data_IF_527329397921
#
_entry.id   IF_527329397921
#
_cell.length_a   1.000
_cell.length_b   1.000
_cell.length_c   1.000
_cell.angle_alpha   90.00
_cell.angle_beta   90.00
_cell.angle_gamma   90.00
#
_symmetry.space_group_name_H-M   'P 1'
#
loop_
_entity.id
_entity.type
_entity.pdbx_description
1 polymer ?
#
# COMPACT_ATOMS: atom_id res chain seq x y z
N UNK A 1 20.15 3.91 4.59
CA UNK A 1 19.82 3.69 3.22
C UNK A 1 21.99 4.25 2.67
N UNK A 2 22.40 3.03 1.53
CA UNK A 2 23.53 3.23 1.46
C UNK A 2 23.32 4.41 -0.15
N UNK A 3 24.80 5.05 -0.07
CA UNK A 3 24.76 5.77 -1.50
C UNK A 3 24.28 5.34 -2.70
N UNK A 4 24.68 4.19 -2.86
CA UNK A 4 24.68 3.63 -4.19
C UNK A 4 22.76 3.44 -4.41
N UNK A 5 22.42 2.65 -3.26
CA UNK A 5 20.90 2.56 -3.17
C UNK A 5 20.36 3.89 -3.60
N UNK A 6 20.65 4.81 -2.65
CA UNK A 6 20.30 6.26 -2.70
C UNK A 6 20.24 6.67 -4.48
N UNK A 7 21.19 6.62 -4.87
CA UNK A 7 21.39 7.18 -6.70
C UNK A 7 20.62 6.70 -7.46
N UNK A 8 20.22 5.32 -7.07
CA UNK A 8 19.80 4.69 -8.45
C UNK A 8 18.01 4.77 -8.14
N UNK A 9 17.14 4.80 -6.77
CA UNK A 9 15.65 4.95 -6.80
C UNK A 9 15.88 6.13 -7.39
N UNK A 10 14.46 5.37 -8.02
CA UNK A 10 13.54 5.99 -9.35
C UNK A 10 14.06 6.21 -10.80
N UNK A 11 15.37 6.19 -10.91
CA UNK A 11 16.40 5.61 -12.08
C UNK A 11 16.35 4.32 -12.41
N UNK A 12 15.71 3.05 -11.91
CA UNK A 12 15.43 1.90 -12.54
C UNK A 12 14.17 1.23 -12.45
N UNK A 13 13.87 0.05 -12.99
CA UNK A 13 12.34 -0.25 -12.53
C UNK A 13 12.27 -1.30 -11.67
N UNK A 14 11.80 -1.58 -10.58
CA UNK A 14 11.62 -2.16 -9.00
C UNK A 14 10.27 -2.41 -8.66
N UNK A 15 10.34 -3.68 -7.87
CA UNK A 15 9.52 -4.26 -6.82
C UNK A 15 10.04 -3.91 -5.32
N UNK A 16 9.23 -3.00 -5.19
CA UNK A 16 9.28 -2.63 -3.52
C UNK A 16 8.28 -3.01 -2.59
N UNK A 17 8.87 -4.19 -1.85
CA UNK A 17 8.15 -4.44 -0.48
C UNK A 17 8.42 -3.60 0.70
N UNK A 18 7.60 -3.87 1.46
CA UNK A 18 7.33 -3.14 2.90
C UNK A 18 6.57 -3.80 3.62
N UNK A 19 6.80 -3.53 5.06
CA UNK A 19 5.85 -3.81 6.28
C UNK A 19 4.64 -2.80 5.83
N UNK A 20 3.85 -3.28 6.68
CA UNK A 20 2.32 -2.79 6.18
C UNK A 20 1.72 -2.41 7.87
N UNK A 21 2.39 -0.95 8.55
CA UNK A 21 1.45 -0.85 10.01
C UNK A 21 0.56 0.24 9.95
N UNK A 22 0.67 1.04 9.12
CA UNK A 22 0.13 2.21 9.08
C UNK A 22 -1.34 2.42 8.23
N UNK A 23 -2.53 3.01 8.92
CA UNK A 23 -3.96 3.31 7.39
C UNK A 23 -3.47 3.97 6.19
N UNK A 24 -1.57 4.64 6.42
CA UNK A 24 -1.63 5.68 5.31
C UNK A 24 -0.06 4.59 4.84
N UNK A 25 0.35 3.40 4.87
CA UNK A 25 1.86 3.37 3.95
C UNK A 25 2.42 3.33 2.68
N UNK A 26 0.65 3.57 2.10
CA UNK A 26 0.68 3.73 0.81
C UNK A 26 1.13 4.91 0.21
N UNK A 27 0.31 5.84 0.60
CA UNK A 27 1.28 7.35 1.25
C UNK A 27 2.24 7.75 1.43
N UNK A 28 3.04 7.05 2.21
CA UNK A 28 4.92 6.85 2.27
C UNK A 28 5.46 6.84 0.84
N UNK A 29 4.98 5.12 0.76
CA UNK A 29 5.51 5.30 -1.01
C UNK A 29 5.24 5.92 -2.05
N UNK A 30 4.13 6.61 -1.74
CA UNK A 30 4.21 8.06 -3.01
C UNK A 30 5.26 9.24 -2.21
N UNK A 31 5.12 9.42 -1.51
CA UNK A 31 6.00 10.13 -1.08
C UNK A 31 7.54 10.10 -0.82
N UNK A 32 7.79 8.82 -1.17
CA UNK A 32 8.89 8.37 -1.41
C UNK A 32 9.27 8.00 -2.78
N UNK A 33 8.73 7.84 -3.77
CA UNK A 33 8.53 7.85 -5.12
C UNK A 33 8.44 9.50 -5.87
N UNK A 34 7.91 10.06 -5.29
CA UNK A 34 7.80 11.48 -4.99
C UNK A 34 9.17 12.14 -5.01
N UNK A 35 9.55 12.02 -3.96
CA UNK A 35 11.05 12.14 -3.61
C UNK A 35 11.84 11.63 -5.00
N UNK A 36 11.73 10.19 -5.00
CA UNK A 36 12.91 9.87 -5.98
C UNK A 36 12.65 10.20 -7.71
N UNK A 37 11.53 10.81 -7.54
CA UNK A 37 11.38 11.29 -9.16
C UNK A 37 10.46 10.62 -9.81
N UNK A 38 10.09 9.30 -9.39
CA UNK A 38 8.81 8.34 -9.98
C UNK A 38 7.76 8.45 -9.77
N UNK A 39 7.24 9.34 -8.98
CA UNK A 39 5.53 9.14 -8.79
C UNK A 39 4.56 8.76 -9.84
N UNK A 40 5.13 9.49 -11.27
CA UNK A 40 4.22 9.11 -12.19
C UNK A 40 4.16 8.11 -12.62
N UNK A 41 5.11 6.90 -12.71
CA UNK A 41 5.15 5.66 -12.75
C UNK A 41 5.23 4.58 -11.58
N UNK A 42 5.13 5.08 -10.40
CA UNK A 42 4.55 4.26 -9.11
C UNK A 42 2.97 3.20 -9.26
N UNK A 43 3.43 2.25 -9.20
CA UNK A 43 2.15 1.15 -9.69
C UNK A 43 1.78 0.50 -7.90
N UNK A 44 1.37 -0.28 -7.35
CA UNK A 44 0.64 -1.00 -6.78
C UNK A 44 0.18 -1.96 -7.09
N UNK A 45 0.46 -3.49 -6.31
CA UNK A 45 -0.96 -4.48 -6.23
C UNK A 45 -1.75 -4.24 -4.85
N UNK A 46 -3.35 -4.26 -5.41
CA UNK A 46 -4.07 -4.01 -4.46
C UNK A 46 -5.31 -4.55 -4.40
N UNK A 47 -6.13 -4.67 -3.27
CA UNK A 47 -7.32 -5.38 -3.11
C UNK A 47 -8.75 -4.55 -4.33
N UNK A 48 -9.11 -5.66 -5.48
CA UNK A 48 -9.86 -5.30 -6.06
C UNK A 48 -10.90 -4.73 -5.63
N UNK A 49 -12.01 -4.83 -4.17
CA UNK A 49 -12.82 -3.54 -3.89
C UNK A 49 -12.13 -2.28 -3.57
N UNK A 50 -11.11 -2.10 -3.52
CA UNK A 50 -10.44 -0.58 -3.60
C UNK A 50 -9.92 0.10 -4.40
N UNK A 51 -10.83 -0.74 -5.70
CA UNK A 51 -10.92 0.34 -7.22
C UNK A 51 -12.13 1.21 -7.19
N UNK A 52 -13.28 0.78 -5.90
CA UNK A 52 -14.58 1.41 -5.83
C UNK A 52 -14.34 2.37 -5.04
N UNK A 53 -13.15 2.73 -4.51
CA UNK A 53 -13.38 4.29 -3.88
C UNK A 53 -13.44 4.96 -4.66
N UNK A 54 -14.34 6.28 -4.55
CA UNK A 54 -14.53 7.48 -5.69
C UNK A 54 -12.96 8.16 -5.58
N UNK A 55 -12.77 8.75 -6.09
CA UNK A 55 -11.52 9.67 -7.04
C UNK A 55 -10.57 8.91 -6.75
N UNK A 56 -9.93 8.30 -5.40
CA UNK A 56 -8.80 7.60 -5.71
C UNK A 56 -8.80 6.13 -6.01
N UNK A 57 -9.72 5.44 -5.52
CA UNK A 57 -9.86 4.20 -6.38
C UNK A 57 -9.67 4.17 -7.88
N UNK A 58 -10.46 5.37 -8.54
CA UNK A 58 -10.53 5.55 -9.69
C UNK A 58 -9.15 6.03 -10.81
N UNK A 59 -8.52 7.12 -9.95
CA UNK A 59 -7.60 7.29 -10.37
C UNK A 59 -6.19 5.86 -10.57
N UNK A 60 -6.31 5.23 -9.41
CA UNK A 60 -5.06 4.40 -9.22
C UNK A 60 -5.92 3.22 -10.30
N UNK A 61 -7.28 3.10 -10.74
CA UNK A 61 -7.19 2.12 -11.85
C UNK A 61 -7.22 2.88 -13.44
N UNK A 62 -7.51 3.67 -13.29
CA UNK A 62 -6.89 4.83 -14.96
C UNK A 62 -5.69 4.77 -14.56
N UNK A 63 -4.26 4.67 -13.53
CA UNK A 63 -3.30 4.52 -13.67
C UNK A 63 -2.38 2.76 -14.08
N UNK A 64 -3.21 2.61 -13.87
CA UNK A 64 -3.27 0.83 -14.45
C UNK A 64 -2.81 0.11 -13.26
N UNK A 65 -3.08 0.18 -12.46
CA UNK A 65 -2.66 -0.49 -10.78
C UNK A 65 -3.60 -1.85 -10.66
N UNK A 66 -2.59 -2.52 -10.18
CA UNK A 66 -2.67 -4.51 -10.70
C UNK A 66 -4.22 -4.67 -9.08
N UNK A 67 -5.18 -5.10 -9.96
CA UNK A 67 -6.57 -5.41 -9.05
C UNK A 67 -6.71 -6.74 -8.15
N UNK A 68 -6.45 -7.22 -7.60
CA UNK A 68 -6.52 -8.75 -6.84
C UNK A 68 -7.91 -9.09 -6.05
N UNK A 69 -8.58 -9.98 -6.35
CA UNK A 69 -9.62 -10.38 -5.52
C UNK A 69 -9.06 -11.08 -4.18
N UNK A 70 -7.99 -11.34 -3.83
CA UNK A 70 -7.72 -12.09 -2.73
C UNK A 70 -7.77 -13.92 -3.01
N UNK A 71 -8.03 -14.08 -3.79
CA UNK A 71 -7.93 -15.79 -4.22
C UNK A 71 -7.42 -15.97 -5.43
N UNK A 72 -5.97 -16.99 -4.96
CA UNK A 72 -4.94 -16.84 -6.15
C UNK A 72 -5.33 -17.98 -7.42
N UNK A 73 -6.62 -18.63 -6.89
CA UNK A 73 -7.49 -19.53 -8.03
C UNK A 73 -7.97 -18.29 -9.14
N UNK A 74 -8.22 -17.49 -8.41
CA UNK A 74 -8.82 -15.94 -9.39
C UNK A 74 -7.53 -15.01 -9.98
N UNK A 75 -6.55 -14.79 -9.12
CA UNK A 75 -5.95 -14.09 -9.02
C UNK A 75 -4.08 -14.46 -9.70
N UNK A 76 -3.78 -15.58 -9.89
CA UNK A 76 -2.66 -16.12 -10.55
C UNK A 76 -2.60 -15.33 -12.36
N UNK A 77 -3.53 -15.60 -12.68
CA UNK A 77 -3.78 -15.10 -14.63
C UNK A 77 -3.99 -13.72 -14.28
N UNK A 78 -4.71 -13.47 -13.94
CA UNK A 78 -4.68 -11.73 -13.50
C UNK A 78 -3.00 -10.95 -13.14
N UNK A 79 -2.45 -11.77 -12.29
CA UNK A 79 -1.70 -10.88 -11.52
C UNK A 79 -0.22 -11.17 -13.07
N UNK A 80 0.15 -12.23 -13.26
CA UNK A 80 0.45 -12.66 -14.28
C UNK A 80 0.31 -11.81 -15.70
N UNK A 81 -0.41 -11.89 -16.32
CA UNK A 81 -0.88 -10.68 -17.23
C UNK A 81 -0.39 -9.02 -17.38
N UNK A 82 -1.03 -8.95 -15.75
CA UNK A 82 -0.54 -7.58 -15.10
C UNK A 82 0.94 -6.83 -15.25
N UNK A 83 1.63 -8.03 -14.60
CA UNK A 83 3.16 -8.08 -14.55
C UNK A 83 3.64 -7.91 -15.72
N UNK A 84 3.20 -9.26 -16.88
CA UNK A 84 3.92 -9.06 -18.27
C UNK A 84 3.69 -7.70 -19.10
N UNK A 85 2.34 -6.92 -18.83
CA UNK A 85 2.41 -5.61 -19.47
C UNK A 85 3.11 -4.86 -19.21
N UNK A 86 3.73 -4.50 -17.97
CA UNK A 86 5.03 -4.11 -17.47
C UNK A 86 6.07 -3.96 -18.44
N UNK A 87 6.25 -4.89 -19.13
CA UNK A 87 7.50 -5.22 -19.84
C UNK A 87 8.19 -3.93 -20.67
N UNK A 88 7.11 -3.59 -21.33
CA UNK A 88 7.30 -2.71 -22.13
C UNK A 88 6.96 -1.31 -21.58
N UNK A 89 6.75 -1.02 -20.19
CA UNK A 89 6.94 0.08 -19.70
C UNK A 89 7.68 1.49 -20.15
N UNK A 90 7.43 2.62 -20.50
CA UNK A 90 8.11 3.58 -21.23
C UNK A 90 9.09 4.24 -20.55
N UNK A 91 9.42 4.16 -19.33
CA UNK A 91 10.22 4.84 -17.87
C UNK A 91 10.39 3.84 -16.91
N UNK A 92 11.61 4.05 -15.95
CA UNK A 92 11.67 3.46 -14.75
C UNK A 92 9.81 3.16 -13.96
N UNK A 93 9.82 2.49 -13.58
CA UNK A 93 8.61 1.70 -12.73
C UNK A 93 8.38 1.64 -11.50
N UNK A 94 7.93 1.74 -10.17
CA UNK A 94 8.27 1.17 -9.03
C UNK A 94 6.94 0.28 -8.88
N UNK A 95 6.19 -0.90 -8.13
CA UNK A 95 5.92 -1.62 -8.52
C UNK A 95 5.34 -2.34 -6.78
N UNK A 96 4.76 -1.16 -5.57
CA UNK A 96 4.51 -1.69 -4.45
C UNK A 96 4.21 -3.39 -4.20
N UNK A 97 4.53 -3.78 -3.20
CA UNK A 97 3.51 -5.10 -3.08
C UNK A 97 4.22 -5.71 -1.42
N UNK A 98 2.76 -5.25 -0.54
CA UNK A 98 2.78 -5.39 0.60
C UNK A 98 2.72 -6.72 0.64
N UNK A 99 3.54 -8.09 0.89
CA UNK A 99 3.51 -9.28 1.20
C UNK A 99 3.02 -9.97 2.23
N UNK A 100 2.75 -9.42 3.53
CA UNK A 100 1.97 -9.87 4.59
C UNK A 100 0.95 -9.86 4.01
N UNK A 101 0.19 -9.11 3.01
CA UNK A 101 -1.39 -9.55 2.40
C UNK A 101 -2.43 -9.08 3.35
N UNK A 102 -2.22 -8.07 4.38
CA UNK A 102 -2.71 -7.43 4.95
C UNK A 102 -2.41 -6.27 5.91
N UNK A 103 -3.13 -5.36 6.23
CA UNK A 103 -2.46 -4.59 7.10
C UNK A 103 -2.38 -4.81 8.83
N UNK A 104 -1.70 -4.45 9.17
CA UNK A 104 -1.12 -5.01 10.88
C UNK A 104 -2.31 -4.32 11.66
N UNK A 105 -2.81 -5.16 12.50
CA UNK A 105 -3.29 -5.50 13.64
C UNK A 105 -3.02 -6.26 14.75
N UNK A 106 -3.02 -5.75 16.65
CA UNK A 106 -2.65 -6.44 17.27
C UNK A 106 -3.30 -7.93 17.22
N UNK A 107 -4.68 -8.30 16.99
CA UNK A 107 -5.28 -9.07 16.62
C UNK A 107 -4.46 -10.11 15.84
N UNK A 108 -3.50 -9.53 14.85
CA UNK A 108 -3.22 -10.89 13.24
C UNK A 108 -2.32 -10.52 13.69
N UNK A 109 -1.43 -10.06 14.95
CA UNK A 109 -0.09 -10.39 14.91
C UNK A 109 -0.06 -11.49 16.46
N UNK A 110 -1.32 -11.44 17.03
CA UNK A 110 -1.19 -12.89 17.81
C UNK A 110 -1.87 -14.09 17.33
N UNK A 111 -2.42 -13.94 16.51
CA UNK A 111 -2.79 -15.09 15.26
C UNK A 111 -1.38 -15.66 14.46
N UNK A 112 -0.59 -14.29 14.21
CA UNK A 112 0.59 -14.83 13.45
C UNK A 112 1.53 -15.33 14.41
N UNK A 113 1.69 -14.99 15.83
CA UNK A 113 2.55 -15.51 16.30
C UNK A 113 2.04 -17.13 17.18
N UNK A 114 1.00 -17.49 17.54
CA UNK A 114 0.20 -18.80 17.67
C UNK A 114 0.44 -19.60 16.33
N UNK A 115 0.23 -19.61 15.01
CA UNK A 115 0.85 -20.16 13.94
C UNK A 115 1.96 -20.29 14.26
N UNK A 116 2.84 -19.22 13.64
CA UNK A 116 4.34 -19.50 14.24
C UNK A 116 4.94 -20.20 14.83
N UNK A 117 4.08 -20.46 16.72
CA UNK A 117 4.54 -21.29 17.42
C UNK A 117 4.51 -22.74 16.93
N UNK A 118 3.32 -22.88 15.99
CA UNK A 118 2.68 -24.16 16.18
C UNK A 118 3.56 -25.26 14.77
N UNK A 119 3.97 -24.10 14.11
CA UNK A 119 4.85 -24.51 12.85
C UNK A 119 6.18 -24.29 13.07
N UNK A 120 6.84 -24.18 14.25
CA UNK A 120 8.37 -24.19 14.37
C UNK A 120 9.06 -22.93 13.94
N UNK A 121 8.36 -22.00 13.12
CA UNK A 121 8.95 -20.64 12.49
C UNK A 121 9.11 -19.63 13.45
N UNK A 122 10.21 -18.46 12.96
CA UNK A 122 10.65 -17.30 13.78
C UNK A 122 8.93 -16.81 14.13
N UNK A 123 9.17 -16.86 15.31
CA UNK A 123 8.03 -15.94 16.21
C UNK A 123 7.87 -14.10 16.17
N UNK A 124 7.28 -13.83 15.24
CA UNK A 124 7.50 -11.94 14.51
C UNK A 124 6.74 -11.39 16.27
N UNK A 125 7.61 -10.30 15.83
CA UNK A 125 6.90 -9.46 17.27
C UNK A 125 6.69 -7.93 16.49
N UNK A 126 6.68 -7.63 15.42
CA UNK A 126 6.42 -6.06 14.38
C UNK A 126 6.24 -6.24 13.38
N UNK A 127 5.87 -7.29 12.73
CA UNK A 127 5.70 -7.61 11.43
C UNK A 127 4.25 -8.87 11.68
N UNK A 128 3.46 -8.93 10.23
CA UNK A 128 3.05 -10.58 10.36
C UNK A 128 4.00 -11.49 9.08
N UNK A 129 3.34 -12.67 9.40
CA UNK A 129 4.18 -13.70 8.80
C UNK A 129 4.43 -13.74 6.75
N UNK A 130 5.16 -13.30 5.77
CA UNK A 130 4.17 -12.81 4.39
C UNK A 130 3.58 -14.17 4.10
N UNK A 131 2.58 -13.93 2.79
CA UNK A 131 2.12 -14.57 1.88
C UNK A 131 3.20 -14.95 1.11
N UNK A 132 3.97 -15.63 0.55
CA UNK A 132 4.43 -15.76 -0.47
C UNK A 132 4.43 -15.47 -1.75
N UNK A 133 3.16 -16.40 -1.97
CA UNK A 133 3.08 -16.94 -3.70
C UNK A 133 2.54 -15.51 -4.42
N UNK A 134 2.07 -14.51 -3.88
CA UNK A 134 2.07 -13.00 -4.76
C UNK A 134 3.70 -12.55 -4.99
N UNK A 135 4.77 -12.78 -3.73
CA UNK A 135 5.96 -12.51 -4.31
C UNK A 135 6.37 -13.01 -5.28
N UNK A 136 6.47 -14.30 -5.35
CA UNK A 136 7.14 -15.52 -6.26
C UNK A 136 6.91 -15.60 -7.56
N UNK A 137 5.62 -15.03 -7.78
CA UNK A 137 4.81 -14.87 -9.22
C UNK A 137 5.75 -13.70 -9.36
N UNK A 138 5.17 -12.18 -8.43
CA UNK A 138 6.22 -11.34 -9.48
C UNK A 138 7.57 -11.65 -9.84
N UNK A 139 8.43 -11.91 -8.92
CA UNK A 139 9.92 -12.25 -8.97
C UNK A 139 9.77 -12.86 -10.46
N UNK A 140 9.13 -14.07 -10.33
CA UNK A 140 9.21 -15.21 -11.57
C UNK A 140 8.60 -14.34 -13.16
N UNK A 141 7.66 -13.70 -12.98
CA UNK A 141 7.12 -13.05 -14.25
C UNK A 141 8.14 -11.69 -14.87
N UNK A 142 8.30 -10.95 -13.42
CA UNK A 142 9.86 -9.82 -13.79
C UNK A 142 10.80 -9.94 -13.60
N UNK A 143 11.56 -11.52 -13.27
CA UNK A 143 13.12 -11.27 -13.41
C UNK A 143 13.97 -11.10 -14.40
N UNK A 144 13.56 -10.82 -15.66
CA UNK A 144 13.81 -10.74 -17.10
C UNK A 144 13.92 -8.89 -17.03
N UNK A 145 13.29 -8.45 -17.02
CA UNK A 145 13.21 -7.18 -16.66
C UNK A 145 13.16 -5.75 -15.72
N UNK A 146 13.34 -6.28 -14.50
CA UNK A 146 13.16 -5.78 -13.29
C UNK A 146 14.73 -6.18 -12.89
N UNK A 147 15.54 -4.43 -12.69
CA UNK A 147 16.93 -5.40 -12.23
C UNK A 147 17.16 -5.08 -10.94
N UNK A 148 16.36 -4.86 -9.83
CA UNK A 148 15.96 -5.05 -8.14
C UNK A 148 14.50 -4.44 -7.78
N UNK A 149 15.14 -5.01 -6.63
CA UNK A 149 13.99 -5.23 -5.24
C UNK A 149 14.45 -4.33 -4.24
N UNK A 150 13.34 -2.93 -4.02
CA UNK A 150 13.49 -2.19 -3.09
C UNK A 150 12.90 -2.49 -1.85
N UNK A 151 13.59 -3.40 -0.68
CA UNK A 151 13.10 -3.64 0.65
C UNK A 151 13.03 -2.25 1.59
N UNK A 152 11.96 -1.97 2.10
CA UNK A 152 11.55 -0.92 2.87
C UNK A 152 10.98 -1.29 4.45
N UNK A 153 11.54 -0.56 5.42
CA UNK A 153 11.21 -0.99 6.62
C UNK A 153 10.68 0.62 7.33
N UNK A 154 9.40 0.36 7.46
CA UNK A 154 8.45 1.66 7.86
C UNK A 154 8.74 1.75 8.98
N UNK A 155 8.97 2.53 9.95
CA UNK A 155 8.89 3.07 11.38
C UNK A 155 8.05 4.04 11.62
N UNK A 156 7.29 4.49 12.67
CA UNK A 156 7.08 5.49 13.31
C UNK A 156 8.35 5.87 14.77
N UNK A 157 8.11 7.01 14.64
CA UNK A 157 9.75 7.41 16.27
C UNK A 157 8.31 7.21 17.43
N UNK A 158 9.32 6.57 18.45
CA UNK A 158 8.51 6.32 19.66
C UNK A 158 7.09 7.16 20.59
N UNK A 159 8.00 8.41 20.11
CA UNK A 159 7.31 9.88 20.99
C UNK A 159 6.05 10.36 19.79
N UNK A 160 5.94 10.16 18.26
CA UNK A 160 5.25 10.48 17.60
C UNK A 160 3.78 9.42 17.24
N UNK A 161 2.58 10.22 17.44
CA UNK A 161 1.45 9.50 16.74
C UNK A 161 1.91 8.98 15.24
N UNK A 162 1.08 8.00 15.77
CA UNK A 162 1.19 7.03 14.35
C UNK A 162 0.34 7.85 13.27
N UNK A 163 0.48 7.99 11.80
CA UNK A 163 0.07 9.01 10.59
C UNK A 163 -1.27 7.89 10.17
N UNK A 164 -2.13 8.45 10.12
CA UNK A 164 -3.56 8.66 9.93
C UNK A 164 -4.55 9.69 8.83
N UNK A 165 -5.56 8.93 8.21
CA UNK A 165 -5.96 9.95 7.08
C UNK A 165 -6.66 10.77 7.57
N UNK A 166 -7.33 10.71 8.79
CA UNK A 166 -7.48 11.99 9.45
C UNK A 166 -6.86 12.91 9.80
N UNK A 167 -5.28 12.42 10.52
CA UNK A 167 -4.44 13.53 11.07
C UNK A 167 -4.27 14.33 9.54
N UNK A 168 -3.57 13.63 8.68
CA UNK A 168 -3.89 14.16 7.30
C UNK A 168 -4.24 15.64 7.04
N UNK A 169 -5.75 14.72 6.76
CA UNK A 169 -7.01 15.85 6.76
C UNK A 169 -7.02 17.37 7.22
N UNK A 170 -6.91 16.82 8.79
CA UNK A 170 -6.52 17.95 9.75
C UNK A 170 -5.05 18.82 9.91
N UNK A 171 -3.99 18.63 8.59
CA UNK A 171 -3.42 19.26 8.99
C UNK A 171 -2.16 18.98 9.78
N UNK A 172 -1.99 17.64 10.43
CA UNK A 172 -1.30 17.49 11.25
C UNK A 172 0.25 16.61 10.74
N UNK A 173 1.11 17.06 11.68
CA UNK A 173 2.63 16.68 10.95
C UNK A 173 2.41 15.48 11.58
N UNK A 174 3.06 14.39 10.63
CA UNK A 174 3.50 13.17 10.94
C UNK A 174 5.36 13.02 10.58
N UNK A 175 5.75 12.48 11.64
CA UNK A 175 7.07 11.92 10.67
C UNK A 175 7.37 10.44 11.20
N UNK A 176 8.69 9.83 9.92
CA UNK A 176 8.36 8.37 9.65
C UNK A 176 9.63 8.00 9.30
N UNK A 177 10.57 7.39 10.00
CA UNK A 177 11.73 7.05 9.44
C UNK A 177 11.46 6.06 8.52
N UNK A 178 12.23 5.51 7.84
CA UNK A 178 12.11 4.49 6.48
C UNK A 178 13.52 4.44 6.18
N UNK A 179 14.00 2.77 6.49
CA UNK A 179 15.08 2.51 6.04
C UNK A 179 15.02 1.64 4.57
N UNK A 180 15.75 1.75 3.81
CA UNK A 180 15.77 0.75 2.42
C UNK A 180 16.94 0.23 2.20
N UNK A 181 16.80 -0.94 2.14
CA UNK A 181 17.97 -1.68 0.91
C UNK A 181 17.90 -2.23 -0.43
N UNK A 182 18.19 -1.82 -1.38
CA UNK A 182 18.51 -2.48 -2.76
C UNK A 182 18.79 -3.90 -2.53
N UNK A 183 18.35 -4.66 -3.12
CA UNK A 183 18.55 -6.16 -3.42
C UNK A 183 18.62 -6.82 -5.17
N UNK A 184 19.21 -6.88 -5.78
CA UNK A 184 19.66 -6.63 -7.29
C UNK A 184 19.05 -8.56 -7.40
N UNK A 185 18.21 -8.34 -8.23
CA UNK A 185 16.49 -9.19 -8.75
C UNK A 185 17.66 -10.78 -9.14
N UNK A 186 18.24 -10.59 -9.96
CA UNK A 186 19.63 -11.45 -10.14
C UNK A 186 20.02 -12.55 -9.41
N UNK A 187 20.07 -11.52 -7.60
CA UNK A 187 21.01 -12.68 -6.81
C UNK A 187 19.86 -13.23 -5.68
N UNK A 188 18.51 -13.28 -6.26
CA UNK A 188 17.78 -13.82 -5.51
C UNK A 188 17.95 -15.39 -5.93
N UNK A 189 16.99 -16.44 -5.11
CA UNK A 189 17.28 -18.01 -5.61
C UNK A 189 16.46 -18.25 -7.03
N UNK A 190 16.41 -18.88 -7.86
CA UNK A 190 16.14 -19.43 -8.93
C UNK A 190 14.75 -20.10 -8.73
N UNK A 191 14.70 -21.47 -7.44
CA UNK A 191 14.20 -21.85 -7.15
C UNK A 191 12.42 -20.93 -6.75
N UNK A 192 10.81 -21.60 -7.06
CA UNK A 192 9.76 -20.83 -6.14
C UNK A 192 10.45 -21.21 -4.70
N UNK A 193 10.79 -22.12 -4.34
CA UNK A 193 10.64 -22.22 -2.49
C UNK A 193 12.26 -21.28 -2.05
N UNK A 194 13.06 -21.10 -3.06
CA UNK A 194 13.74 -20.59 -2.31
C UNK A 194 13.54 -19.10 -2.52
N UNK A 195 12.93 -18.52 -3.73
CA UNK A 195 12.47 -17.22 -3.76
C UNK A 195 11.06 -16.74 -2.49
N UNK A 196 10.48 -18.18 -2.16
CA UNK A 196 10.13 -17.53 -1.07
C UNK A 196 10.38 -18.07 0.43
N UNK A 197 11.61 -18.98 0.90
CA UNK A 197 12.58 -18.52 1.88
C UNK A 197 12.97 -17.27 1.57
N UNK A 198 13.65 -16.63 1.05
CA UNK A 198 14.37 -15.23 0.82
C UNK A 198 13.03 -14.14 1.34
N UNK A 199 12.04 -14.22 0.69
CA UNK A 199 11.09 -13.41 1.25
C UNK A 199 10.55 -13.48 2.73
N UNK A 200 10.60 -15.03 3.36
CA UNK A 200 10.62 -14.73 4.98
C UNK A 200 11.25 -14.84 6.27
N UNK A 201 12.34 -14.61 5.04
CA UNK A 201 14.44 -13.94 5.96
C UNK A 201 14.59 -12.30 5.59
N UNK A 202 13.88 -12.21 4.53
CA UNK A 202 13.83 -10.73 4.88
C UNK A 202 12.91 -10.14 6.08
N UNK A 203 11.96 -10.58 5.58
CA UNK A 203 10.65 -9.84 6.97
C UNK A 203 11.25 -11.02 8.48
N UNK A 204 12.18 -11.39 8.55
CA UNK A 204 12.49 -11.91 9.68
C UNK A 204 13.87 -10.64 10.61
N UNK A 205 14.39 -10.29 9.03
CA UNK A 205 15.40 -9.31 9.12
C UNK A 205 14.71 -7.62 9.58
N UNK A 206 13.63 -7.54 8.83
CA UNK A 206 12.88 -6.63 9.08
C UNK A 206 12.49 -6.50 10.59
N UNK A 207 11.81 -7.85 11.00
CA UNK A 207 11.31 -7.79 12.48
C UNK A 207 11.92 -7.19 13.26
N UNK A 208 13.58 -7.65 13.56
CA UNK A 208 14.71 -7.24 14.31
C UNK A 208 15.08 -5.47 13.82
N UNK A 209 15.06 -5.51 12.76
CA UNK A 209 14.94 -4.16 12.48
C UNK A 209 14.16 -3.22 13.22
N UNK A 210 12.66 -3.51 13.05
CA UNK A 210 12.04 -2.77 13.64
C UNK A 210 11.88 -3.07 15.25
N UNK A 211 12.83 -3.96 16.31
CA UNK A 211 12.74 -4.23 17.51
C UNK A 211 14.24 -3.11 17.86
N UNK A 212 15.34 -2.93 16.75
CA UNK A 212 16.41 -2.52 16.75
C UNK A 212 15.72 -1.04 17.21
N UNK A 213 14.97 -0.22 16.42
CA UNK A 213 14.63 1.40 16.19
C UNK A 213 13.18 1.44 17.26
N UNK A 214 12.65 0.49 18.03
CA UNK A 214 11.80 0.63 18.61
C UNK A 214 12.78 0.41 20.41
N UNK A 215 14.34 0.76 20.17
CA UNK A 215 15.26 0.34 21.03
C UNK A 215 15.41 2.00 21.10
N UNK A 216 16.23 2.09 20.20
CA UNK A 216 17.01 3.22 19.38
C UNK A 216 16.72 4.76 19.08
N UNK A 217 15.27 4.30 18.79
CA UNK A 217 14.78 5.72 17.57
C UNK A 217 15.72 5.68 16.32
N UNK A 218 16.10 4.74 16.12
CA UNK A 218 17.22 4.90 14.87
C UNK A 218 17.27 3.37 14.14
N UNK A 219 17.64 3.43 13.32
CA UNK A 219 17.76 1.59 12.34
C UNK A 219 19.25 1.52 12.78
N UNK A 220 19.69 2.36 13.12
CA UNK A 220 21.66 2.32 13.08
C UNK A 220 22.36 3.71 12.73
N UNK A 221 23.46 3.33 12.60
CA UNK A 221 24.27 4.31 11.81
C UNK A 221 24.67 4.33 10.30
N UNK A 222 23.65 4.23 9.72
CA UNK A 222 23.42 4.66 8.03
C UNK A 222 23.53 5.86 8.43
N UNK A 223 23.93 6.55 7.46
CA UNK A 223 23.52 7.53 6.92
C UNK A 223 22.45 8.51 6.67
N UNK A 224 22.18 9.49 7.19
CA UNK A 224 20.71 9.94 7.08
C UNK A 224 20.61 10.54 5.35
N UNK A 225 19.54 10.03 4.97
CA UNK A 225 19.91 10.60 3.05
C UNK A 225 18.64 11.84 3.58
N UNK A 226 18.95 12.91 2.91
CA UNK A 226 17.65 14.02 3.08
C UNK A 226 17.84 13.84 1.43
N UNK A 227 16.00 13.90 1.35
CA UNK A 227 15.92 13.63 -0.07
C UNK A 227 14.91 14.95 -0.17
N UNK A 228 14.92 15.41 0.70
CA UNK A 228 13.76 17.31 0.58
C UNK A 228 13.02 17.36 0.17
N UNK A 229 11.74 18.59 0.08
CA UNK A 229 10.76 18.25 -0.79
C UNK A 229 10.84 19.04 -2.14
N UNK A 230 10.28 18.33 -3.17
CA UNK A 230 10.36 19.13 -4.38
C UNK A 230 9.47 19.92 -4.60
N UNK A 231 10.35 21.46 -5.33
CA UNK A 231 9.51 21.97 -5.46
C UNK A 231 8.24 21.91 -6.63
N UNK A 232 8.57 21.27 -7.26
CA UNK A 232 8.17 21.12 -8.74
C UNK A 232 6.68 20.72 -8.43
N UNK A 233 6.22 19.99 -7.21
CA UNK A 233 5.05 19.54 -7.08
C UNK A 233 4.13 20.81 -6.13
N UNK A 234 4.75 21.75 -5.23
CA UNK A 234 4.53 23.13 -4.69
C UNK A 234 3.58 24.39 -5.87
N UNK A 235 4.66 24.09 -6.99
CA UNK A 235 4.31 24.81 -8.15
C UNK A 235 3.28 24.67 -9.00
N UNK A 236 2.93 23.17 -9.14
CA UNK A 236 1.98 22.38 -9.95
C UNK A 236 0.45 22.54 -8.86
N UNK A 237 0.59 22.40 -7.79
CA UNK A 237 -0.63 23.16 -7.13
C UNK A 237 -0.91 24.24 -6.52
N UNK A 238 -0.11 24.53 -6.86
CA UNK A 238 -0.37 26.49 -6.21
C UNK A 238 -1.13 26.78 -7.75
N UNK A 239 -0.05 26.58 -9.23
CA UNK A 239 -0.93 26.41 -9.90
C UNK A 239 -2.27 26.35 -10.21
N UNK A 240 -2.97 24.85 -9.84
CA UNK A 240 -3.95 24.17 -10.14
C UNK A 240 -5.01 25.18 -8.97
N UNK A 241 -4.52 25.46 -7.99
CA UNK A 241 -5.33 25.72 -7.17
C UNK A 241 -5.52 27.15 -7.75
N UNK A 242 -4.97 27.99 -7.95
CA UNK A 242 -5.17 29.34 -8.59
C UNK A 242 -5.85 29.34 -9.60
N UNK A 243 -5.69 28.33 -10.72
CA UNK A 243 -6.82 28.08 -11.80
C UNK A 243 -8.07 27.96 -11.58
N UNK A 244 -8.29 26.93 -10.29
CA UNK A 244 -9.91 26.40 -9.85
C UNK A 244 -10.56 27.50 -9.22
N UNK A 245 -9.80 28.41 -8.28
CA UNK A 245 -10.18 29.03 -7.78
C UNK A 245 -10.84 30.24 -8.64
N UNK A 246 -10.19 30.59 -9.85
CA UNK A 246 -10.51 31.84 -10.27
C UNK A 246 -11.80 31.24 -11.22
N UNK A 247 -11.64 30.10 -12.01
CA UNK A 247 -12.57 29.32 -12.44
C UNK A 247 -14.00 29.62 -11.45
N UNK A 248 -14.17 29.13 -10.40
CA UNK A 248 -14.98 29.01 -9.52
C UNK A 248 -15.28 30.47 -8.83
N UNK A 249 -14.59 31.44 -8.97
CA UNK A 249 -15.17 32.65 -8.51
C UNK A 249 -16.03 33.40 -9.87
N UNK A 250 -14.99 32.83 -11.36
CA UNK A 250 -15.78 33.45 -12.73
C UNK A 250 -17.24 32.64 -12.79
N UNK A 251 -17.47 31.47 -12.30
CA UNK A 251 -18.76 30.68 -12.36
C UNK A 251 -19.51 31.53 -11.40
N UNK A 252 -18.93 31.48 -10.15
CA UNK A 252 -20.32 32.06 -9.40
C UNK A 252 -20.89 33.29 -9.53
N UNK A 253 -19.68 34.26 -9.68
CA UNK A 253 -20.17 35.55 -10.55
C UNK A 253 -21.18 35.68 -11.84
N UNK A 254 -20.80 34.91 -12.47
CA UNK A 254 -21.40 34.64 -13.91
C UNK A 254 -23.41 34.04 -13.91
N UNK A 255 -23.37 33.38 -13.36
CA UNK A 255 -24.41 32.72 -12.77
C UNK A 255 -25.73 32.98 -11.56
N UNK A 256 -24.76 34.20 -10.46
CA UNK A 256 -25.31 34.46 -9.57
C UNK A 256 -25.54 33.28 -8.89
N UNK A 257 -24.99 32.12 -8.41
CA UNK A 257 -25.48 30.75 -8.04
C UNK A 257 -25.98 30.95 -6.44
N UNK A 258 -25.04 31.91 -5.59
CA UNK A 258 -25.29 31.69 -4.58
C UNK A 258 -26.41 32.64 -4.11
N UNK A 259 -26.75 33.61 -5.22
CA UNK A 259 -28.17 34.69 -5.07
C UNK A 259 -29.47 34.15 -4.94
N UNK A 260 -29.68 33.03 -5.36
CA UNK A 260 -30.55 31.87 -5.55
C UNK A 260 -30.45 30.89 -4.16
N UNK A 261 -31.85 30.53 -3.70
CA UNK A 261 -32.19 29.43 -2.99
C UNK A 261 -31.99 27.76 -3.81
N UNK A 262 -31.75 28.10 -4.85
CA UNK A 262 -31.50 26.94 -5.47
C UNK A 262 -30.08 26.22 -5.65
N UNK A 263 -29.20 27.39 -6.13
CA UNK A 263 -27.89 27.28 -6.18
C UNK A 263 -26.91 27.45 -4.19
N UNK A 264 -27.86 27.64 -3.11
CA UNK A 264 -27.77 27.50 -2.13
C UNK A 264 -27.17 25.70 -1.70
N UNK A 265 -28.79 25.65 -1.97
CA UNK A 265 -29.31 24.22 -1.74
C UNK A 265 -28.32 23.41 -2.81
N UNK A 266 -27.90 23.34 -3.56
CA UNK A 266 -26.76 22.44 -4.69
C UNK A 266 -25.44 22.90 -4.20
N UNK A 267 -25.06 23.93 -3.39
CA UNK A 267 -23.77 24.34 -2.58
C UNK A 267 -23.64 23.17 -1.72
N UNK A 268 -25.13 23.49 -1.06
CA UNK A 268 -24.92 22.66 0.52
C UNK A 268 -24.83 20.76 -0.27
N UNK A 269 -25.89 20.68 -0.50
CA UNK A 269 -25.64 19.10 -0.94
C UNK A 269 -24.36 18.50 -1.52
N UNK A 270 -23.41 19.34 -2.31
CA UNK A 270 -22.36 19.36 -2.65
C UNK A 270 -21.42 18.96 -1.76
N UNK A 271 -21.30 20.31 -0.80
CA UNK A 271 -20.56 19.85 0.57
C UNK A 271 -20.50 18.66 1.11
N UNK A 272 -22.01 17.85 1.16
CA UNK A 272 -22.60 16.90 2.01
C UNK A 272 -22.29 15.64 1.30
N UNK A 273 -22.05 16.03 -0.04
CA UNK A 273 -21.28 14.84 -0.93
C UNK A 273 -19.95 15.03 -0.66
N UNK A 274 -19.06 16.16 -0.80
CA UNK A 274 -17.60 16.02 -0.23
C UNK A 274 -17.32 15.43 0.97
N UNK A 275 -17.84 16.00 1.74
CA UNK A 275 -17.87 15.21 3.60
C UNK A 275 -18.04 13.64 3.65
N UNK A 276 -19.44 13.38 2.83
CA UNK A 276 -19.14 11.83 2.66
C UNK A 276 -18.14 11.01 2.34
N UNK A 277 -17.94 11.83 0.77
CA UNK A 277 -16.68 10.89 0.27
C UNK A 277 -15.38 10.95 1.31
N UNK A 278 -15.17 12.03 2.25
CA UNK A 278 -14.16 12.10 2.68
C UNK A 278 -14.29 11.26 4.09
N UNK A 279 -15.35 10.64 4.50
CA UNK A 279 -15.81 10.12 5.46
C UNK A 279 -15.49 8.37 5.03
N UNK A 280 -16.14 8.07 3.81
CA UNK A 280 -16.02 7.10 3.11
C UNK A 280 -14.49 6.69 3.36
N UNK A 281 -13.24 7.98 2.81
CA UNK A 281 -11.97 7.53 2.97
C UNK A 281 -11.13 7.16 3.64
N UNK A 282 -11.47 7.68 4.88
CA UNK A 282 -11.03 7.79 5.92
C UNK A 282 -11.60 6.63 7.02
N UNK A 283 -12.95 6.09 6.90
CA UNK A 283 -13.65 4.71 7.30
C UNK A 283 -12.42 3.67 6.42
N UNK A 284 -12.15 3.64 4.92
CA UNK A 284 -11.48 2.52 4.34
C UNK A 284 -9.74 2.44 4.72
N UNK A 285 -9.30 3.77 5.39
CA UNK A 285 -8.22 3.85 5.56
C UNK A 285 -7.67 2.59 6.62
N UNK A 286 -8.60 3.37 7.89
CA UNK A 286 -8.34 2.32 8.89
C UNK A 286 -7.71 0.87 8.88
N UNK A 287 -6.84 0.76 9.87
CA UNK A 287 -6.24 -0.49 9.63
C UNK A 287 -7.46 -1.49 10.33
N UNK A 288 -7.59 -1.19 11.32
CA UNK A 288 -8.81 -2.04 12.42
C UNK A 288 -10.15 -2.52 11.80
N UNK A 289 -10.23 -1.66 10.73
CA UNK A 289 -11.60 -2.43 9.47
C UNK A 289 -11.35 -3.13 8.57
N UNK A 290 -9.98 -3.77 8.36
CA UNK A 290 -9.65 -4.61 7.77
C UNK A 290 -9.79 -6.00 7.99
N UNK A 291 -10.61 -6.92 7.29
CA UNK A 291 -11.24 -8.01 7.35
C UNK A 291 -10.10 -8.81 8.51
N UNK A 292 -10.41 -9.29 9.50
CA UNK A 292 -9.77 -10.22 10.70
C UNK A 292 -9.30 -11.61 9.91
N UNK A 293 -8.39 -12.33 10.20
CA UNK A 293 -8.02 -13.80 9.68
C UNK A 293 -9.16 -14.85 9.85
N UNK A 294 -9.88 -14.61 11.44
CA UNK A 294 -10.91 -15.20 11.70
C UNK A 294 -12.10 -14.95 11.39
N UNK A 295 -12.63 -13.74 10.38
CA UNK A 295 -13.41 -13.87 9.67
C UNK A 295 -13.05 -14.21 8.45
N UNK A 296 -12.06 -14.03 7.77
CA UNK A 296 -11.96 -14.72 6.32
C UNK A 296 -11.64 -16.54 6.81
N UNK A 297 -11.38 -16.84 7.59
CA UNK A 297 -11.44 -18.53 7.76
C UNK A 297 -12.77 -19.05 8.04
N UNK A 298 -13.45 -18.32 8.87
CA UNK A 298 -14.95 -18.77 9.65
C UNK A 298 -16.01 -18.64 8.05
N UNK A 299 -15.72 -17.51 7.17
CA UNK A 299 -16.00 -17.32 5.49
C UNK A 299 -15.78 -18.62 4.70
N UNK A 300 -14.42 -19.32 4.51
CA UNK A 300 -13.78 -20.69 4.17
C UNK A 300 -14.65 -21.66 4.50
N UNK A 301 -14.73 -22.00 6.30
CA UNK A 301 -15.31 -23.20 6.60
C UNK A 301 -16.82 -22.86 6.29
N UNK A 302 -17.73 -22.21 6.38
CA UNK A 302 -18.96 -22.04 6.07
C UNK A 302 -19.11 -22.28 4.70
N UNK A 303 -18.23 -22.10 3.54
CA UNK A 303 -18.34 -22.15 2.20
C UNK A 303 -17.80 -23.74 1.70
N UNK A 304 -17.40 -24.77 2.57
CA UNK A 304 -16.85 -26.14 2.44
C UNK A 304 -17.82 -26.61 3.60
N UNK A 305 -18.64 -26.33 4.10
CA UNK A 305 -19.96 -27.36 4.45
C UNK A 305 -20.84 -27.81 3.75
N UNK A 306 -20.94 -29.32 3.63
CA UNK A 306 -21.91 -29.86 2.47
C UNK A 306 -23.03 -29.46 2.96
N UNK A 307 -23.68 -28.67 1.54
CA UNK A 307 -25.03 -28.92 1.45
C UNK A 307 -26.21 -30.15 1.99
N UNK A 308 -26.42 -30.37 3.15
CA UNK A 308 -26.90 -31.56 3.80
C UNK A 308 -28.22 -30.85 3.80
N UNK A 309 -29.33 -31.15 2.47
CA UNK A 309 -30.40 -31.01 1.85
C UNK A 309 -30.81 -32.37 1.25
N UNK A 310 -30.72 -33.58 1.88
CA UNK A 310 -31.67 -34.73 1.73
C UNK A 310 -32.00 -35.52 2.63
N UNK A 311 -33.14 -35.50 2.99
CA UNK A 311 -33.90 -36.22 3.63
C UNK A 311 -35.09 -35.27 4.43
N UNK A 312 -36.26 -35.66 3.24
CA UNK A 312 -37.45 -36.02 4.57
C UNK A 312 -38.20 -35.88 2.62
N UNK A 313 -38.19 -37.49 2.51
CA UNK A 313 -39.67 -38.02 2.08
C UNK A 313 -39.81 -39.07 2.22
N UNK A 314 -40.30 -39.59 3.88
CA UNK A 314 -40.79 -41.06 3.86
C UNK A 314 -41.85 -40.98 4.88
N UNK A 315 -43.13 -40.54 5.03
CA UNK A 315 -44.42 -40.67 5.39
C UNK A 315 -45.30 -39.37 4.67
#
# INVERSE_FOLDING_TARGET
MDPETFQLMGKEHALLIANHRSDIDWLVGWVLAQRAGCLGSALAVMKKSSKFLPVIGWSMWFSEYLFLERSWAKDENTLKLGLQRLKDFPRPFWLALFVEGTRFTQAKLLAAQEYATSQGLPVPKNVLIPRTKGFVASVSNMRTFVPAIYDATVAVPKNQPSPTMLRLLKGQPSVIHVHIKRHLMKDLPETEEGVAQWCKDIFVAKDALLDKHMADDTFGNEQLQNTGRPKKSLLVVISWSSLLVFGAIKLFKWSSFLSSWKGIGFSVAGLAVVTLLMHILVVFSQSERSTSAKAANARQTLKQAPSDTSRDKQQ
#
